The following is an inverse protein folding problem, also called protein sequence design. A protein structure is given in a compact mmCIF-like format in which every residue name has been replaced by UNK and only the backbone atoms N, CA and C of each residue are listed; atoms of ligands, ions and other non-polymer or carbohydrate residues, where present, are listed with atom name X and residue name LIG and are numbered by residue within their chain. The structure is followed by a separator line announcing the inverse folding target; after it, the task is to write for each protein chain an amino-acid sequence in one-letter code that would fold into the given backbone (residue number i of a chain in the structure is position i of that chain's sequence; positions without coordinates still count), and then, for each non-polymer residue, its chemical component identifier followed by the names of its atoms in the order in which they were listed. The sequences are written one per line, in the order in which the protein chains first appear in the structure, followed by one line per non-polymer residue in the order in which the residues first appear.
data_IF_228618890263
#
_entry.id   IF_228618890263
#
_cell.length_a   1.000
_cell.length_b   1.000
_cell.length_c   1.000
_cell.angle_alpha   90.00
_cell.angle_beta   90.00
_cell.angle_gamma   90.00
#
_symmetry.space_group_name_H-M   'P 1'
#
loop_
_entity.id
_entity.type
_entity.pdbx_description
1 polymer ?
#
# COMPACT_ATOMS: atom_id res chain seq x y z
N UNK A 1 14.20 -2.96 -36.09
CA UNK A 1 12.82 -2.93 -35.89
C UNK A 1 12.49 -4.62 -34.97
N UNK A 2 12.31 -3.94 -33.66
CA UNK A 2 12.19 -5.10 -32.53
C UNK A 2 11.86 -4.92 -31.30
N UNK A 3 11.37 -3.05 -31.10
CA UNK A 3 11.05 -2.90 -29.59
C UNK A 3 9.69 -3.67 -29.74
N UNK A 4 10.23 -4.79 -28.71
CA UNK A 4 8.92 -5.75 -28.21
C UNK A 4 8.56 -4.64 -26.61
N UNK A 5 7.29 -3.51 -26.33
CA UNK A 5 6.92 -2.87 -25.24
C UNK A 5 6.76 -4.25 -24.41
N UNK A 6 7.18 -4.00 -23.09
CA UNK A 6 6.87 -5.13 -22.03
C UNK A 6 5.13 -4.96 -21.65
N UNK A 7 4.66 -5.31 -22.49
CA UNK A 7 2.93 -5.39 -21.77
C UNK A 7 3.35 -6.47 -20.68
N UNK A 8 3.09 -5.73 -19.37
CA UNK A 8 2.74 -6.10 -18.04
C UNK A 8 1.58 -6.34 -18.17
N UNK A 9 1.50 -7.53 -18.32
CA UNK A 9 -0.76 -7.99 -18.33
C UNK A 9 -0.63 -7.99 -16.57
N UNK A 10 -1.47 -6.75 -15.92
CA UNK A 10 -1.95 -7.37 -14.67
C UNK A 10 -3.33 -7.39 -14.27
N UNK A 11 -4.11 -8.25 -14.31
CA UNK A 11 -5.97 -8.11 -13.94
C UNK A 11 -6.58 -7.97 -14.22
N UNK A 12 -6.34 -7.50 -15.55
CA UNK A 12 -7.51 -8.05 -16.61
C UNK A 12 -7.30 -9.19 -17.22
N UNK A 13 -8.65 -9.46 -17.28
CA UNK A 13 -8.77 -11.15 -18.01
C UNK A 13 -8.42 -11.38 -19.37
N UNK A 14 -6.69 -10.97 -19.77
CA UNK A 14 -6.56 -10.41 -21.11
C UNK A 14 -8.08 -10.07 -22.04
N UNK A 15 -8.71 -9.08 -21.34
CA UNK A 15 -9.89 -8.10 -21.79
C UNK A 15 -9.86 -6.90 -21.47
N UNK A 16 -10.36 -5.94 -22.32
CA UNK A 16 -10.18 -4.22 -21.63
C UNK A 16 -10.61 -4.14 -20.41
N UNK A 17 -10.34 -3.03 -19.92
CA UNK A 17 -11.28 -2.59 -18.34
C UNK A 17 -12.78 -2.17 -18.80
N UNK A 18 -13.20 -1.92 -19.75
CA UNK A 18 -14.65 -1.85 -20.40
C UNK A 18 -15.22 -3.17 -20.54
N UNK A 19 -14.49 -3.92 -20.99
CA UNK A 19 -15.06 -5.19 -21.63
C UNK A 19 -15.30 -6.22 -19.87
N UNK A 20 -14.67 -5.92 -19.02
CA UNK A 20 -14.49 -6.85 -17.90
C UNK A 20 -16.09 -7.10 -17.45
N UNK A 21 -16.33 -8.17 -17.12
CA UNK A 21 -17.37 -9.06 -16.33
C UNK A 21 -17.45 -9.20 -14.88
N UNK A 22 -18.05 -8.79 -14.18
CA UNK A 22 -18.07 -9.30 -12.66
C UNK A 22 -18.24 -10.74 -12.61
N UNK A 23 -17.20 -11.13 -11.60
CA UNK A 23 -17.39 -12.48 -11.23
C UNK A 23 -17.99 -12.53 -9.49
N UNK A 24 -18.56 -13.87 -9.88
CA UNK A 24 -18.96 -14.35 -8.25
C UNK A 24 -18.13 -14.10 -7.36
N UNK A 25 -16.54 -13.94 -7.16
CA UNK A 25 -15.75 -13.41 -6.12
C UNK A 25 -15.56 -11.71 -6.07
N UNK A 26 -16.06 -11.35 -7.30
CA UNK A 26 -16.19 -9.84 -7.12
C UNK A 26 -17.66 -9.31 -6.09
N UNK A 27 -18.54 -9.53 -6.38
CA UNK A 27 -19.66 -9.56 -5.63
C UNK A 27 -19.67 -10.28 -3.78
N UNK A 28 -18.54 -10.95 -3.75
CA UNK A 28 -18.13 -11.47 -2.32
C UNK A 28 -17.42 -10.70 -1.85
N UNK A 29 -16.16 -10.30 -2.51
CA UNK A 29 -15.14 -9.24 -2.39
C UNK A 29 -16.03 -7.43 -2.06
N UNK A 30 -16.22 -7.20 -2.56
CA UNK A 30 -17.79 -6.15 -2.40
C UNK A 30 -18.35 -5.92 -1.13
N UNK A 31 -19.17 -7.57 -1.24
CA UNK A 31 -20.02 -7.06 0.16
C UNK A 31 -18.99 -7.45 1.15
N UNK A 32 -18.26 -8.36 1.08
CA UNK A 32 -17.20 -7.89 2.90
C UNK A 32 -16.58 -6.45 3.00
N UNK A 33 -15.97 -5.55 1.90
CA UNK A 33 -15.77 -4.26 1.98
C UNK A 33 -16.54 -3.41 2.48
N UNK A 34 -18.22 -4.04 2.00
CA UNK A 34 -18.79 -3.20 3.03
C UNK A 34 -19.27 -3.60 4.14
N UNK A 35 -19.44 -4.69 4.65
CA UNK A 35 -19.27 -5.49 5.76
C UNK A 35 -18.81 -4.75 6.75
N UNK A 36 -17.52 -4.32 6.31
CA UNK A 36 -16.13 -3.78 7.00
C UNK A 36 -16.33 -2.47 7.30
N UNK A 37 -16.93 -1.63 6.42
CA UNK A 37 -17.45 -0.47 6.29
C UNK A 37 -18.65 -0.05 7.60
N UNK A 38 -19.09 -0.79 7.69
CA UNK A 38 -19.87 -0.74 8.49
C UNK A 38 -19.95 -1.08 9.94
N UNK A 39 -18.83 -2.18 10.01
CA UNK A 39 -17.89 -2.16 11.38
C UNK A 39 -17.21 -1.03 11.86
N UNK A 40 -16.39 -0.60 10.61
CA UNK A 40 -15.23 0.57 10.98
C UNK A 40 -16.64 1.73 11.22
N UNK A 41 -17.44 1.75 10.91
CA UNK A 41 -18.79 3.36 11.43
C UNK A 41 -18.81 2.86 12.38
N UNK A 42 -19.34 1.47 13.06
CA UNK A 42 -20.26 1.44 14.39
C UNK A 42 -18.72 1.42 15.54
N UNK A 43 -17.45 1.17 15.56
CA UNK A 43 -16.43 1.41 15.94
C UNK A 43 -16.10 3.13 15.99
N UNK A 44 -16.41 3.64 15.16
CA UNK A 44 -15.77 5.18 15.38
C UNK A 44 -17.18 5.92 16.19
N UNK A 45 -18.66 5.16 15.91
CA UNK A 45 -19.34 5.75 17.14
C UNK A 45 -19.13 5.73 18.40
N UNK A 46 -18.54 4.01 18.75
CA UNK A 46 -18.04 3.48 20.27
C UNK A 46 -17.00 4.79 20.40
N UNK A 47 -15.84 5.19 19.86
CA UNK A 47 -14.63 5.92 20.44
C UNK A 47 -15.27 7.54 20.32
N UNK A 48 -16.14 7.95 19.97
CA UNK A 48 -16.94 9.00 19.80
C UNK A 48 -17.30 9.68 21.29
N UNK A 49 -18.60 8.36 21.03
CA UNK A 49 -19.10 8.38 22.51
C UNK A 49 -17.81 8.38 24.23
N UNK A 50 -16.93 7.43 23.67
CA UNK A 50 -15.67 7.18 24.83
C UNK A 50 -14.82 9.23 25.03
N UNK A 51 -14.85 9.36 24.09
CA UNK A 51 -14.32 10.79 23.61
C UNK A 51 -14.89 12.05 24.34
N UNK A 52 -16.61 11.98 24.09
CA UNK A 52 -17.40 12.82 24.65
C UNK A 52 -17.91 12.86 26.46
N UNK A 53 -17.59 11.22 27.15
CA UNK A 53 -17.27 11.18 27.85
C UNK A 53 -15.98 11.16 28.47
N UNK A 54 -14.43 11.69 28.01
CA UNK A 54 -13.45 12.04 28.55
C UNK A 54 -12.95 13.03 27.57
N UNK A 55 -13.02 14.05 27.32
CA UNK A 55 -12.59 15.26 27.21
C UNK A 55 -10.49 14.93 26.84
N UNK A 56 -10.25 14.48 27.81
CA UNK A 56 -9.09 14.12 28.27
C UNK A 56 -8.30 13.30 27.04
N UNK A 57 -8.99 12.70 27.11
CA UNK A 57 -8.54 11.10 26.01
C UNK A 57 -8.74 12.25 24.66
N UNK A 58 -9.85 12.59 24.72
CA UNK A 58 -9.89 13.16 23.24
C UNK A 58 -8.80 13.96 22.91
N UNK A 59 -8.42 15.26 23.89
CA UNK A 59 -7.32 16.02 23.49
C UNK A 59 -6.22 15.00 23.34
N UNK A 60 -5.87 14.36 24.12
CA UNK A 60 -4.52 13.57 23.56
C UNK A 60 -4.75 12.51 22.50
N UNK A 61 -5.64 12.15 21.84
CA UNK A 61 -5.89 11.62 20.67
C UNK A 61 -5.78 12.35 19.32
N UNK A 62 -6.25 13.48 19.52
CA UNK A 62 -5.98 14.84 19.18
C UNK A 62 -4.48 15.15 18.80
N UNK A 63 -3.64 15.38 19.53
CA UNK A 63 -2.11 15.64 20.33
C UNK A 63 -1.26 14.36 19.13
N UNK A 64 -1.86 13.26 19.47
CA UNK A 64 -1.21 11.77 18.58
C UNK A 64 -1.77 12.23 17.15
N UNK A 65 -2.63 12.19 16.38
CA UNK A 65 -3.02 12.65 15.50
C UNK A 65 -2.56 13.74 14.50
N UNK A 66 -2.53 14.62 15.18
CA UNK A 66 -1.34 16.10 14.83
C UNK A 66 -0.14 15.06 14.69
N UNK A 67 0.57 14.56 15.68
CA UNK A 67 2.11 14.27 15.72
C UNK A 67 2.51 13.15 14.49
N UNK A 68 1.14 12.00 14.20
CA UNK A 68 1.51 11.65 13.17
C UNK A 68 1.25 11.86 11.72
N UNK A 69 0.48 13.34 11.60
CA UNK A 69 0.40 13.64 11.10
C UNK A 69 1.77 14.76 10.30
N UNK A 70 2.54 15.11 11.50
CA UNK A 70 3.64 15.64 10.62
C UNK A 70 4.88 14.65 10.34
N UNK A 71 4.36 13.48 10.84
CA UNK A 71 5.80 12.39 10.07
C UNK A 71 5.02 11.70 8.35
N UNK A 72 3.67 11.82 8.93
CA UNK A 72 3.13 11.87 6.98
C UNK A 72 3.40 12.61 6.23
N UNK A 73 3.33 14.03 6.22
CA UNK A 73 3.57 15.07 5.72
C UNK A 73 5.19 15.07 5.13
N UNK A 74 6.24 14.97 6.11
CA UNK A 74 7.64 14.53 6.16
C UNK A 74 8.06 13.62 5.25
N UNK A 75 7.29 12.53 5.07
CA UNK A 75 7.23 10.90 4.45
C UNK A 75 6.90 11.10 2.48
N UNK A 76 6.13 12.17 2.22
CA UNK A 76 5.63 12.47 0.82
C UNK A 76 6.61 12.25 -0.36
N UNK A 77 6.20 10.91 -0.98
CA UNK A 77 7.25 11.09 -2.28
C UNK A 77 7.21 11.61 -3.73
N UNK A 78 7.80 12.03 -4.00
CA UNK A 78 8.30 12.78 -5.33
C UNK A 78 7.52 12.22 -6.35
N UNK A 79 6.83 12.96 -7.30
CA UNK A 79 6.19 12.26 -8.48
C UNK A 79 6.31 11.69 -9.00
N UNK A 80 7.82 11.32 -9.44
CA UNK A 80 8.66 9.92 -10.04
C UNK A 80 8.41 8.88 -9.67
N UNK A 81 8.13 8.74 -7.99
CA UNK A 81 7.87 7.46 -6.95
C UNK A 81 6.40 6.89 -6.97
N UNK A 82 5.64 8.17 -7.69
CA UNK A 82 3.92 7.22 -7.82
C UNK A 82 3.82 7.07 -9.25
N UNK A 83 3.30 5.79 -9.13
CA UNK A 83 2.90 5.26 -10.19
C UNK A 83 1.18 5.57 -10.48
N UNK A 84 0.82 5.97 -11.88
CA UNK A 84 -0.72 5.74 -11.96
C UNK A 84 -1.36 4.59 -12.78
N UNK A 85 -2.35 3.98 -12.40
CA UNK A 85 -3.61 3.04 -12.76
C UNK A 85 -4.84 3.47 -13.02
N UNK A 86 -5.12 3.36 -14.02
CA UNK A 86 -6.22 2.86 -14.67
C UNK A 86 -7.03 1.82 -13.86
N UNK A 87 -8.19 2.00 -13.36
CA UNK A 87 -8.95 0.93 -12.45
C UNK A 87 -10.48 1.02 -12.50
N UNK A 88 -10.65 -0.21 -12.74
CA UNK A 88 -12.17 -0.96 -13.24
C UNK A 88 -12.66 -0.90 -11.57
N UNK A 89 -13.77 -0.25 -11.29
CA UNK A 89 -14.88 -0.23 -10.02
C UNK A 89 -15.26 -1.23 -10.07
N UNK A 90 -15.92 -2.07 -8.81
CA UNK A 90 -17.07 -2.60 -9.03
C UNK A 90 -18.63 -2.36 -9.46
N UNK A 91 -18.60 -0.68 -9.12
CA UNK A 91 -20.02 -0.07 -9.77
C UNK A 91 -20.15 0.30 -11.07
N UNK A 92 -19.05 -0.05 -12.26
CA UNK A 92 -19.10 0.87 -13.29
C UNK A 92 -17.86 1.33 -14.01
N UNK A 93 -18.08 1.83 -13.13
CA UNK A 93 -16.46 3.72 -13.57
C UNK A 93 -15.24 3.36 -13.53
N UNK A 94 -14.33 3.35 -14.86
CA UNK A 94 -13.04 3.34 -15.09
C UNK A 94 -12.28 4.55 -14.39
N UNK A 95 -11.73 5.05 -13.01
CA UNK A 95 -11.05 5.57 -12.41
C UNK A 95 -9.71 5.80 -12.76
N UNK A 96 -8.61 6.88 -12.43
CA UNK A 96 -7.69 6.76 -11.85
C UNK A 96 -7.01 6.74 -10.91
N UNK A 97 -6.32 6.07 -10.45
CA UNK A 97 -5.64 5.96 -9.00
C UNK A 97 -4.22 5.75 -8.72
N UNK A 98 -3.69 6.27 -7.71
CA UNK A 98 -2.07 6.42 -7.51
C UNK A 98 -1.58 5.57 -6.15
N UNK A 99 -0.80 5.37 -6.61
CA UNK A 99 0.27 4.47 -5.73
C UNK A 99 1.72 4.78 -5.91
N UNK A 100 3.01 4.11 -4.71
CA UNK A 100 4.31 4.17 -5.03
C UNK A 100 4.75 2.77 -6.48
N UNK A 101 5.33 3.66 -6.38
CA UNK A 101 5.89 3.08 -8.01
C UNK A 101 6.63 1.39 -7.58
N UNK A 102 6.96 1.28 -6.85
CA UNK A 102 7.30 -0.05 -6.01
C UNK A 102 6.10 -1.50 -5.70
N UNK A 103 4.92 -0.75 -5.86
CA UNK A 103 3.25 -1.15 -5.58
C UNK A 103 3.05 -2.10 -6.97
N UNK A 104 3.35 -3.33 -6.48
CA UNK A 104 3.23 -4.38 -7.68
C UNK A 104 1.66 -4.29 -8.31
N UNK A 105 0.86 -3.75 -7.43
CA UNK A 105 -1.19 -3.51 -7.91
C UNK A 105 -1.48 -2.79 -7.06
N UNK A 106 -2.54 -1.68 -7.46
CA UNK A 106 -3.34 -0.99 -7.13
C UNK A 106 -3.58 -1.45 -5.72
N UNK A 107 -4.53 -2.60 -5.97
CA UNK A 107 -5.31 -3.29 -4.39
C UNK A 107 -4.24 -3.83 -3.55
N UNK A 108 -3.09 -3.96 -3.41
CA UNK A 108 -1.97 -4.44 -2.34
C UNK A 108 -2.59 -3.14 -1.01
N UNK A 109 -1.64 -3.64 0.23
CA UNK A 109 -1.26 -3.07 1.35
C UNK A 109 -2.73 -2.18 1.76
N UNK A 110 -4.25 -2.92 1.25
CA UNK A 110 -5.75 -2.85 2.02
C UNK A 110 -5.67 -1.72 1.64
N UNK A 111 -5.46 -1.06 0.10
CA UNK A 111 -5.76 -0.50 -0.40
C UNK A 111 -6.85 -0.84 -1.80
N UNK A 112 -7.07 -1.74 -1.29
CA UNK A 112 -8.43 -2.59 -2.02
C UNK A 112 -9.70 -1.81 -3.00
N UNK A 113 -9.69 -0.79 -2.02
CA UNK A 113 -11.24 -0.19 -2.75
C UNK A 113 -11.25 1.38 -2.43
N UNK A 114 -12.26 2.20 -2.86
CA UNK A 114 -12.06 3.61 -2.79
C UNK A 114 -13.36 3.91 -3.03
N UNK A 115 -13.78 5.48 -2.67
CA UNK A 115 -14.73 6.02 -3.34
C UNK A 115 -14.73 6.59 -4.64
N UNK A 116 -15.68 6.09 -5.69
CA UNK A 116 -16.07 6.06 -6.69
C UNK A 116 -16.29 8.11 -6.82
N UNK A 117 -15.61 8.20 -7.63
CA UNK A 117 -15.87 9.76 -8.31
C UNK A 117 -16.96 10.18 -9.33
N UNK A 118 -17.28 9.34 -10.17
CA UNK A 118 -18.62 8.90 -10.73
C UNK A 118 -19.94 9.09 -10.17
N UNK A 119 -20.40 8.07 -9.76
CA UNK A 119 -21.53 7.68 -8.61
C UNK A 119 -21.06 7.80 -7.01
N UNK A 120 -20.51 7.87 -6.41
CA UNK A 120 -20.42 8.12 -5.34
C UNK A 120 -20.38 6.62 -4.11
N UNK A 121 -20.17 5.48 -4.91
CA UNK A 121 -20.21 4.23 -4.56
C UNK A 121 -18.90 4.46 -3.24
N UNK A 122 -19.04 4.02 -1.94
CA UNK A 122 -17.86 3.78 -1.28
C UNK A 122 -18.24 2.76 -0.03
N UNK A 123 -17.78 1.66 0.31
CA UNK A 123 -16.28 1.68 -0.81
C UNK A 123 -16.90 1.01 -1.79
N UNK A 124 -16.05 1.18 -3.54
CA UNK A 124 -16.30 0.76 -4.43
C UNK A 124 -14.69 0.01 -4.83
N UNK A 125 -14.67 -1.63 -5.14
CA UNK A 125 -14.00 -2.57 -5.21
C UNK A 125 -13.36 -2.17 -5.88
N UNK A 126 -11.82 -2.36 -6.26
CA UNK A 126 -11.23 -2.30 -7.58
C UNK A 126 -11.42 -3.88 -8.15
N UNK A 127 -11.75 -3.83 -8.82
CA UNK A 127 -12.05 -5.42 -10.06
C UNK A 127 -11.04 -6.11 -11.07
N UNK A 128 -10.70 -4.55 -11.71
CA UNK A 128 -9.49 -4.75 -13.09
C UNK A 128 -8.69 -3.54 -12.68
N UNK A 129 -7.76 -4.00 -13.16
CA UNK A 129 -6.84 -2.60 -13.35
C UNK A 129 -5.89 -2.73 -14.44
N UNK A 130 -5.03 -1.71 -14.66
CA UNK A 130 -4.27 -1.74 -15.99
C UNK A 130 -2.77 -0.34 -15.41
N UNK A 131 -1.74 -0.67 -15.33
CA UNK A 131 -0.99 0.29 -15.50
C UNK A 131 -1.00 1.61 -16.04
N UNK A 132 -0.97 2.98 -16.17
CA UNK A 132 -0.52 3.64 -16.56
C UNK A 132 1.00 4.26 -17.10
N UNK A 133 1.54 4.50 -15.96
CA UNK A 133 3.02 4.21 -16.01
C UNK A 133 3.31 5.96 -14.77
N UNK A 134 4.18 6.34 -14.35
CA UNK A 134 4.94 7.42 -13.13
C UNK A 134 3.96 8.79 -13.13
N UNK A 135 3.90 9.28 -12.40
CA UNK A 135 3.12 11.00 -12.46
C UNK A 135 3.74 11.74 -13.33
N UNK A 136 5.71 11.93 -13.16
CA UNK A 136 6.20 12.83 -13.19
C UNK A 136 7.43 12.33 -14.25
N UNK A 137 8.02 12.64 -15.38
CA UNK A 137 8.26 12.73 -16.28
C UNK A 137 9.93 12.05 -14.74
N UNK A 138 10.40 10.80 -15.56
CA UNK A 138 11.52 9.96 -14.81
C UNK A 138 12.54 11.16 -15.38
N UNK A 139 13.12 11.87 -14.51
CA UNK A 139 14.31 12.45 -14.89
C UNK A 139 15.54 11.11 -14.35
N UNK A 140 15.73 10.19 -15.63
CA UNK A 140 16.78 9.25 -15.55
C UNK A 140 17.77 9.71 -15.48
N UNK A 141 18.23 10.75 -14.55
CA UNK A 141 19.48 11.12 -14.65
C UNK A 141 20.08 10.19 -14.16
N UNK A 142 20.38 8.71 -15.32
CA UNK A 142 21.96 8.01 -15.04
C UNK A 142 22.69 7.95 -13.81
N UNK A 143 21.44 6.86 -12.83
CA UNK A 143 21.94 6.20 -11.89
C UNK A 143 21.60 5.23 -11.44
N UNK A 144 20.77 4.56 -12.11
CA UNK A 144 19.97 2.82 -12.02
C UNK A 144 20.55 1.69 -12.39
N UNK A 145 21.70 1.57 -12.31
CA UNK A 145 22.23 0.38 -12.31
C UNK A 145 21.78 -0.76 -11.48
N UNK A 146 20.95 -1.30 -10.76
CA UNK A 146 20.28 -1.96 -10.15
C UNK A 146 21.22 -2.74 -9.38
N UNK A 147 22.55 -2.91 -9.84
CA UNK A 147 23.61 -3.29 -9.25
C UNK A 147 24.69 -3.14 -8.14
N UNK A 148 23.96 -2.22 -7.46
CA UNK A 148 24.94 -1.41 -6.08
C UNK A 148 23.34 -1.22 -5.24
N UNK A 149 23.53 -2.28 -3.83
CA UNK A 149 22.78 -1.93 -2.61
C UNK A 149 21.46 -3.30 -2.43
N UNK A 150 21.64 -4.11 -3.20
CA UNK A 150 21.11 -5.66 -1.94
C UNK A 150 22.47 -5.62 -1.04
N UNK A 151 21.97 -5.84 0.45
CA UNK A 151 23.25 -6.75 0.99
C UNK A 151 23.11 -7.61 0.82
N UNK A 152 24.08 -8.17 -0.08
CA UNK A 152 24.37 -9.82 -0.25
C UNK A 152 23.83 -10.77 0.73
N UNK A 153 23.10 -11.34 0.41
CA UNK A 153 22.99 -12.24 1.52
C UNK A 153 23.93 -13.00 2.02
N UNK A 154 24.23 -12.60 3.15
CA UNK A 154 25.60 -13.55 4.05
C UNK A 154 25.17 -14.79 4.29
N UNK A 155 26.46 -15.63 3.78
CA UNK A 155 26.63 -16.83 3.86
C UNK A 155 26.41 -17.53 5.26
N UNK A 156 25.55 -18.88 5.27
CA UNK A 156 25.80 -19.19 6.71
C UNK A 156 26.73 -19.61 7.57
N UNK A 157 27.77 -19.49 6.85
CA UNK A 157 29.48 -19.28 7.50
C UNK A 157 29.17 -17.62 8.24
N UNK A 158 28.78 -17.32 7.70
CA UNK A 158 29.32 -15.39 8.63
C UNK A 158 28.00 -15.35 9.07
N UNK A 159 26.90 -15.66 8.96
CA UNK A 159 25.69 -15.67 9.85
C UNK A 159 26.42 -16.24 11.31
N UNK A 160 26.95 -17.44 11.24
CA UNK A 160 27.54 -18.77 12.67
C UNK A 160 28.77 -17.91 12.72
N UNK A 161 29.61 -16.85 12.26
CA UNK A 161 30.50 -16.55 12.84
C UNK A 161 29.98 -15.31 13.64
N UNK A 162 29.09 -14.55 13.40
CA UNK A 162 28.53 -13.61 14.15
C UNK A 162 27.99 -13.88 15.13
N UNK A 163 27.23 -15.08 15.39
CA UNK A 163 26.59 -15.42 16.44
C UNK A 163 27.53 -15.86 17.43
N UNK A 164 28.47 -16.26 16.99
CA UNK A 164 29.51 -16.79 18.00
C UNK A 164 30.29 -16.02 18.71
N UNK A 165 30.66 -14.59 17.75
CA UNK A 165 30.88 -13.61 18.44
C UNK A 165 30.02 -13.02 19.73
N UNK A 166 29.07 -12.64 19.60
CA UNK A 166 27.79 -12.01 19.57
C UNK A 166 27.55 -13.01 20.84
N UNK A 167 27.60 -14.47 21.22
CA UNK A 167 27.90 -15.40 22.36
C UNK A 167 28.82 -15.14 23.03
N UNK A 168 30.17 -14.78 22.34
CA UNK A 168 31.01 -14.68 23.34
C UNK A 168 30.92 -13.30 24.31
N UNK A 169 30.53 -12.04 23.40
CA UNK A 169 30.29 -10.65 24.27
C UNK A 169 29.17 -11.33 25.49
N UNK A 170 28.10 -11.77 24.96
CA UNK A 170 26.93 -12.03 26.31
C UNK A 170 27.92 -12.88 27.14
N UNK A 171 28.64 -13.95 27.45
CA UNK A 171 29.64 -14.59 27.80
C UNK A 171 30.12 -13.66 28.87
N UNK A 172 31.39 -12.75 27.99
CA UNK A 172 32.22 -11.92 29.14
C UNK A 172 31.32 -11.16 29.99
N UNK A 173 30.16 -10.30 29.39
CA UNK A 173 29.06 -9.36 30.58
C UNK A 173 28.47 -9.76 31.34
N UNK A 174 28.16 -11.62 31.12
CA UNK A 174 27.98 -12.47 32.10
C UNK A 174 28.95 -12.53 33.65
N UNK A 175 30.21 -12.92 33.21
CA UNK A 175 30.97 -13.26 33.85
C UNK A 175 31.67 -12.18 34.59
N UNK A 176 31.39 -11.11 34.15
CA UNK A 176 31.46 -9.53 34.65
C UNK A 176 30.80 -8.70 36.07
N UNK A 177 29.85 -10.00 36.23
CA UNK A 177 29.02 -9.96 37.33
C UNK A 177 29.17 -10.57 38.88
#
# INVERSE_FOLDING_TARGET
MGDNPVVTFHRSQNVPLEAYELTSRDHRDQKTSEEIRDHVERLAGEWRDEELADPKLRERRLENARSAWKIVESGRPHDSHIMRWRVRLYCGHIVEVTRHVEVAEPTMHGSSSTRCSECGMNPARIVAFEPIGPLGEATMNKALNPAASQPKPRSRKQLEARVAELEAELAAMRNTE
#
